data_IF_392976914351
#
_entry.id   IF_392976914351
#
_cell.length_a   1.000
_cell.length_b   1.000
_cell.length_c   1.000
_cell.angle_alpha   90.00
_cell.angle_beta   90.00
_cell.angle_gamma   90.00
#
_symmetry.space_group_name_H-M   'P 1'
#
loop_
_entity.id
_entity.type
_entity.pdbx_description
1 polymer ?
#
# COMPACT_ATOMS: atom_id res chain seq x y z
N UNK A 1 26.04 7.81 6.81
CA UNK A 1 24.67 8.62 6.13
C UNK A 1 23.58 7.97 5.75
N UNK A 2 22.31 7.99 6.32
CA UNK A 2 21.45 7.62 5.40
C UNK A 2 20.58 8.37 4.73
N UNK A 3 20.67 8.55 3.18
CA UNK A 3 19.68 9.01 2.30
C UNK A 3 18.29 8.55 3.22
N UNK A 4 17.71 9.60 3.09
CA UNK A 4 15.74 9.60 3.54
C UNK A 4 15.72 9.35 2.13
N UNK A 5 15.27 7.83 1.67
CA UNK A 5 14.41 7.20 0.67
C UNK A 5 13.31 8.13 0.38
N UNK A 6 13.01 9.19 -0.61
CA UNK A 6 12.21 9.92 -1.07
C UNK A 6 11.70 9.84 -2.72
N UNK A 7 10.29 10.11 -2.82
CA UNK A 7 9.43 9.74 -3.78
C UNK A 7 9.49 8.09 -3.90
N UNK A 8 9.40 7.60 -5.44
CA UNK A 8 9.62 6.35 -5.82
C UNK A 8 10.48 5.23 -4.88
N UNK A 9 11.44 5.31 -4.41
CA UNK A 9 12.29 4.70 -3.88
C UNK A 9 11.68 4.40 -2.25
N UNK A 10 10.82 5.11 -1.29
CA UNK A 10 10.35 4.79 -0.54
C UNK A 10 9.34 3.90 -1.08
N UNK A 11 8.04 4.04 -2.01
CA UNK A 11 7.14 3.62 -2.27
C UNK A 11 7.47 2.45 -2.43
N UNK A 12 8.47 2.10 -3.26
CA UNK A 12 8.88 0.58 -3.54
C UNK A 12 9.50 0.00 -2.38
N UNK A 13 10.03 0.51 -1.26
CA UNK A 13 10.66 0.46 0.52
C UNK A 13 9.05 -0.06 1.07
N UNK A 14 8.21 0.61 1.00
CA UNK A 14 7.11 0.09 1.67
C UNK A 14 6.76 -0.96 0.76
N UNK A 15 6.25 -1.29 -0.03
CA UNK A 15 5.84 -2.31 -0.57
C UNK A 15 6.49 -3.93 -0.73
N UNK A 16 7.84 -4.05 -0.66
CA UNK A 16 9.25 -4.93 -0.24
C UNK A 16 8.87 -5.28 1.22
N UNK A 17 9.02 -3.85 1.84
CA UNK A 17 8.89 -4.38 3.59
C UNK A 17 7.62 -5.59 3.46
N UNK A 18 6.53 -5.04 2.87
CA UNK A 18 5.34 -5.68 3.11
C UNK A 18 5.23 -7.40 2.43
N UNK A 19 6.32 -7.63 1.26
CA UNK A 19 6.93 -8.93 1.06
C UNK A 19 7.53 -9.49 2.10
N UNK A 20 8.54 -8.94 2.64
CA UNK A 20 9.64 -9.85 3.52
C UNK A 20 8.92 -10.01 4.67
N UNK A 21 7.56 -9.36 5.25
CA UNK A 21 6.94 -9.44 6.16
C UNK A 21 5.91 -10.58 5.71
N UNK A 22 5.96 -11.40 4.67
CA UNK A 22 5.02 -12.74 4.75
C UNK A 22 5.98 -13.35 5.62
N UNK A 23 7.19 -13.70 5.86
CA UNK A 23 8.02 -14.73 7.04
C UNK A 23 7.44 -14.43 8.21
N UNK A 24 7.05 -13.59 8.32
CA UNK A 24 6.89 -13.20 9.93
C UNK A 24 5.74 -13.60 10.89
N UNK A 25 4.77 -13.78 9.26
CA UNK A 25 2.80 -13.98 10.24
C UNK A 25 2.46 -15.53 9.42
N UNK A 26 1.59 -16.03 10.28
CA UNK A 26 1.01 -17.30 10.23
C UNK A 26 -0.31 -17.04 10.61
N UNK A 27 -1.14 -18.17 10.18
CA UNK A 27 -2.38 -18.19 10.51
C UNK A 27 -3.66 -17.08 10.50
N UNK A 28 -3.74 -16.89 11.29
CA UNK A 28 -5.18 -15.88 11.08
C UNK A 28 -4.28 -14.29 11.11
N UNK A 29 -3.51 -13.84 11.86
CA UNK A 29 -2.73 -13.09 11.38
C UNK A 29 -2.22 -12.71 10.39
N UNK A 30 -1.65 -13.65 9.03
CA UNK A 30 -1.04 -14.05 7.87
C UNK A 30 -2.61 -13.54 7.06
N UNK A 31 -3.73 -14.28 7.11
CA UNK A 31 -4.63 -14.55 6.34
C UNK A 31 -5.80 -12.12 6.57
N UNK A 32 -5.55 -11.91 7.62
CA UNK A 32 -5.66 -10.39 8.14
C UNK A 32 -4.70 -9.76 7.61
N UNK A 33 -3.51 -10.00 7.14
CA UNK A 33 -2.58 -9.20 6.55
C UNK A 33 -2.66 -9.11 5.08
N UNK A 34 -3.02 -10.07 4.43
CA UNK A 34 -3.57 -10.44 3.48
C UNK A 34 -5.05 -9.76 2.76
N UNK A 35 -5.53 -9.41 3.69
CA UNK A 35 -6.89 -8.58 3.29
C UNK A 35 -8.49 -9.99 3.10
N UNK A 36 -7.74 -11.03 4.15
CA UNK A 36 -9.16 -11.81 4.55
C UNK A 36 -9.97 -12.91 3.46
N UNK A 37 -8.99 -13.48 2.57
CA UNK A 37 -9.34 -14.35 1.55
C UNK A 37 -10.31 -14.29 0.42
N UNK A 38 -9.97 -13.94 -0.77
CA UNK A 38 -10.59 -14.72 -1.97
C UNK A 38 -9.87 -14.69 -3.13
N UNK A 39 -8.93 -13.34 -3.20
CA UNK A 39 -8.33 -13.57 -4.27
C UNK A 39 -6.61 -13.48 -3.81
N UNK A 40 -5.77 -14.48 -3.88
CA UNK A 40 -4.39 -14.95 -3.42
C UNK A 40 -3.77 -14.53 -4.77
N UNK A 41 -2.75 -13.53 -4.62
CA UNK A 41 -1.80 -13.14 -6.17
C UNK A 41 -2.57 -11.76 -6.99
N UNK A 42 -3.18 -10.90 -6.50
CA UNK A 42 -3.44 -9.62 -6.89
C UNK A 42 -2.20 -8.81 -7.07
N UNK A 43 -2.30 -7.82 -8.07
CA UNK A 43 -1.06 -6.98 -8.11
C UNK A 43 -0.97 -5.90 -6.71
N UNK A 44 0.07 -5.68 -6.71
CA UNK A 44 0.91 -5.31 -5.44
C UNK A 44 0.94 -5.72 -4.01
N UNK A 45 0.18 -7.40 -3.86
CA UNK A 45 -0.33 -7.95 -3.15
C UNK A 45 1.37 -8.12 -2.49
N UNK A 46 1.38 -8.65 -1.02
CA UNK A 46 2.70 -9.07 -0.77
C UNK A 46 3.63 -10.01 -1.29
N UNK A 47 2.71 -11.49 -1.66
CA UNK A 47 3.14 -12.45 -2.68
C UNK A 47 3.76 -11.94 -3.57
N UNK A 48 2.70 -11.72 -4.66
CA UNK A 48 3.09 -11.24 -5.69
C UNK A 48 3.90 -9.92 -5.99
N UNK A 49 4.78 -9.04 -5.23
CA UNK A 49 5.40 -8.27 -4.88
C UNK A 49 6.64 -9.32 -4.31
N UNK A 50 7.07 -9.96 -3.40
CA UNK A 50 7.63 -10.94 -3.45
C UNK A 50 8.66 -11.84 -4.78
N UNK A 51 7.80 -12.12 -5.41
CA UNK A 51 7.82 -12.91 -6.47
C UNK A 51 8.47 -11.50 -7.73
N UNK A 52 7.76 -10.39 -8.12
CA UNK A 52 8.79 -9.24 -8.94
C UNK A 52 9.94 -9.42 -7.94
N UNK A 53 10.11 -8.86 -6.70
CA UNK A 53 11.53 -8.76 -6.18
C UNK A 53 12.57 -9.74 -6.62
N UNK A 54 12.25 -11.40 -6.39
CA UNK A 54 12.91 -12.73 -6.82
C UNK A 54 13.20 -12.75 -8.38
N UNK A 55 12.40 -12.10 -8.93
CA UNK A 55 12.75 -11.97 -10.58
C UNK A 55 13.52 -11.07 -10.65
N UNK A 56 13.80 -9.80 -10.18
CA UNK A 56 14.56 -8.36 -10.59
C UNK A 56 15.61 -8.56 -9.51
N UNK A 57 15.76 -9.07 -8.71
CA UNK A 57 16.45 -9.43 -7.77
C UNK A 57 18.36 -9.00 -8.25
N UNK A 58 18.43 -9.67 -9.79
CA UNK A 58 20.05 -9.16 -9.73
C UNK A 58 19.89 -8.20 -11.23
N UNK A 59 18.73 -7.52 -11.50
CA UNK A 59 18.75 -6.52 -12.11
C UNK A 59 18.45 -5.20 -11.25
N UNK A 60 18.93 -3.49 -12.16
CA UNK A 60 18.88 -2.54 -11.52
C UNK A 60 17.74 -2.08 -10.99
N UNK A 61 17.27 -1.07 -9.45
CA UNK A 61 16.13 -1.07 -9.05
C UNK A 61 15.25 -0.04 -9.86
N UNK A 62 15.78 0.32 -11.20
CA UNK A 62 15.16 1.46 -12.21
C UNK A 62 13.95 0.55 -13.25
N UNK A 63 15.33 -0.95 -12.88
CA UNK A 63 14.44 -1.92 -13.98
C UNK A 63 13.18 -3.03 -13.63
N UNK A 64 13.02 -2.63 -12.20
CA UNK A 64 12.30 -3.18 -11.10
C UNK A 64 11.10 -1.91 -11.18
N UNK A 65 11.31 -0.57 -10.59
CA UNK A 65 10.45 0.06 -10.87
C UNK A 65 9.35 0.22 -11.88
N UNK A 66 10.39 0.16 -13.50
CA UNK A 66 9.52 0.06 -14.79
C UNK A 66 8.42 -1.21 -14.29
N UNK A 67 8.78 -2.20 -14.39
CA UNK A 67 8.26 -3.77 -14.40
C UNK A 67 7.20 -3.24 -13.19
N UNK A 68 7.18 -2.63 -12.02
CA UNK A 68 6.03 -2.22 -11.26
C UNK A 68 4.88 -1.57 -12.09
N UNK A 69 5.41 -0.54 -12.33
CA UNK A 69 5.16 0.51 -13.14
C UNK A 69 3.76 0.05 -14.20
N UNK A 70 4.80 -0.75 -15.15
CA UNK A 70 4.24 -1.47 -16.90
C UNK A 70 2.93 -2.42 -15.94
N UNK A 71 3.17 -2.94 -14.84
CA UNK A 71 1.65 -3.49 -14.36
C UNK A 71 0.90 -3.08 -13.84
N UNK A 72 1.24 -2.04 -13.54
CA UNK A 72 0.13 -1.12 -12.81
C UNK A 72 -1.01 -0.47 -13.73
N UNK A 73 -0.10 -0.48 -14.92
CA UNK A 73 -0.60 0.54 -16.02
C UNK A 73 -1.57 -0.90 -16.75
N UNK A 74 -1.33 -2.12 -16.53
CA UNK A 74 -2.06 -3.25 -17.28
C UNK A 74 -3.28 -3.09 -16.51
N UNK A 75 -2.91 -3.27 -15.49
CA UNK A 75 -4.01 -3.66 -14.66
C UNK A 75 -5.17 -2.31 -14.36
N UNK A 76 -4.47 -1.15 -14.36
CA UNK A 76 -5.57 -0.10 -13.94
C UNK A 76 -6.38 0.27 -15.73
N UNK A 77 -5.61 -0.09 -16.41
CA UNK A 77 -6.52 -0.39 -18.09
C UNK A 77 -7.36 -1.57 -18.39
N UNK A 78 -7.41 -3.08 -17.37
CA UNK A 78 -7.91 -4.06 -17.71
C UNK A 78 -8.92 -3.87 -16.44
N UNK A 79 -9.22 -2.82 -15.36
CA UNK A 79 -10.45 -2.41 -14.66
C UNK A 79 -10.98 -1.77 -15.68
N UNK A 80 -10.11 -0.34 -16.07
CA UNK A 80 -11.52 0.29 -16.79
C UNK A 80 -12.23 -0.41 -17.84
N UNK A 81 -11.52 -0.99 -18.35
CA UNK A 81 -12.29 -2.12 -19.45
C UNK A 81 -13.70 -2.99 -18.83
N UNK A 82 -13.07 -3.82 -17.73
CA UNK A 82 -14.19 -4.60 -17.28
C UNK A 82 -15.32 -3.27 -16.71
N UNK A 83 -15.41 -1.86 -16.20
CA UNK A 83 -16.16 -0.85 -16.33
C UNK A 83 -16.76 -0.50 -16.93
N UNK A 84 -16.35 -0.45 -17.95
CA UNK A 84 -16.80 0.39 -19.31
C UNK A 84 -18.42 -0.71 -19.93
N UNK A 85 -19.12 0.61 -20.44
CA UNK A 85 -20.50 0.67 -20.73
C UNK A 85 -20.98 1.36 -21.87
N UNK A 86 -21.67 0.71 -22.67
CA UNK A 86 -22.33 1.50 -23.91
C UNK A 86 -23.72 2.24 -23.35
N UNK A 87 -23.84 3.53 -23.56
CA UNK A 87 -24.95 3.93 -23.35
C UNK A 87 -25.91 3.27 -24.75
N UNK A 88 -27.37 3.92 -24.07
CA UNK A 88 -28.59 3.44 -25.18
C UNK A 88 -28.33 4.36 -26.34
N UNK A 89 -27.31 5.39 -26.49
CA UNK A 89 -27.23 6.30 -27.90
C UNK A 89 -25.73 5.92 -28.41
N UNK A 90 -25.38 4.43 -27.93
CA UNK A 90 -24.34 4.12 -28.52
C UNK A 90 -22.58 4.69 -28.00
N UNK A 91 -22.80 5.51 -27.31
CA UNK A 91 -21.55 6.27 -26.62
C UNK A 91 -21.36 5.47 -25.88
N UNK A 92 -19.84 5.04 -26.20
CA UNK A 92 -18.79 4.31 -24.85
C UNK A 92 -18.35 4.98 -24.03
N UNK A 93 -18.54 4.42 -22.77
CA UNK A 93 -18.35 4.96 -21.41
C UNK A 93 -17.05 4.39 -20.68
N UNK A 94 -16.11 5.18 -20.57
CA UNK A 94 -14.52 4.45 -20.42
C UNK A 94 -14.25 5.10 -18.84
N UNK A 95 -14.56 4.28 -17.82
CA UNK A 95 -14.16 5.12 -16.44
C UNK A 95 -12.97 5.05 -16.27
N UNK A 96 -12.28 5.58 -16.71
CA UNK A 96 -10.51 5.49 -16.22
C UNK A 96 -10.34 7.17 -15.95
N UNK A 97 -9.09 7.02 -14.76
CA UNK A 97 -8.29 8.73 -14.38
C UNK A 97 -6.98 8.31 -14.42
N UNK A 98 -6.81 7.77 -15.85
CA UNK A 98 -5.45 7.32 -16.06
C UNK A 98 -5.35 7.14 -17.50
N UNK A 99 -4.99 8.11 -18.48
CA UNK A 99 -4.83 8.20 -19.84
C UNK A 99 -3.64 8.12 -20.70
N UNK A 100 -3.57 7.73 -21.50
CA UNK A 100 -2.36 7.54 -22.35
C UNK A 100 -2.69 8.67 -23.20
N UNK A 101 -1.66 9.29 -23.81
CA UNK A 101 -1.99 10.41 -24.98
C UNK A 101 -0.34 10.32 -25.35
N UNK A 102 -0.07 10.19 -26.66
CA UNK A 102 1.07 9.89 -27.53
C UNK A 102 2.68 8.99 -26.44
N UNK A 103 1.90 8.16 -26.35
CA UNK A 103 3.35 7.56 -25.42
C UNK A 103 3.00 8.09 -24.09
N UNK A 104 2.88 8.68 -23.71
CA UNK A 104 2.62 9.23 -22.00
C UNK A 104 1.41 9.51 -21.37
N UNK A 105 1.49 8.80 -20.10
CA UNK A 105 0.49 8.51 -19.30
C UNK A 105 0.27 9.95 -18.16
N UNK A 106 -1.57 10.17 -17.89
CA UNK A 106 -1.90 11.22 -17.47
C UNK A 106 -2.53 11.33 -16.32
N UNK A 107 -2.45 11.37 -15.41
CA UNK A 107 -3.49 11.14 -14.48
C UNK A 107 -4.24 12.26 -14.20
N UNK A 108 -5.41 12.28 -14.00
CA UNK A 108 -6.42 13.32 -14.11
C UNK A 108 -6.60 13.57 -12.23
N UNK A 109 -6.32 12.41 -11.72
CA UNK A 109 -6.14 12.88 -10.42
C UNK A 109 -5.44 12.09 -9.37
N UNK A 110 -5.06 12.18 -8.43
CA UNK A 110 -4.19 11.42 -7.71
C UNK A 110 -4.91 10.01 -6.83
N UNK A 111 -4.96 8.57 -7.39
CA UNK A 111 -5.17 7.69 -6.65
C UNK A 111 -5.61 7.94 -4.92
N UNK A 112 -6.06 7.74 -4.59
CA UNK A 112 -6.38 7.48 -2.92
C UNK A 112 -6.51 8.95 -2.09
N UNK A 113 -6.77 10.09 -2.65
CA UNK A 113 -6.85 11.67 -2.11
C UNK A 113 -8.15 11.12 -1.20
N UNK A 114 -8.78 9.75 -1.04
CA UNK A 114 -9.79 9.38 0.31
C UNK A 114 -9.43 9.66 1.52
N UNK A 115 -8.99 10.34 1.91
CA UNK A 115 -8.87 10.41 3.92
C UNK A 115 -9.28 9.22 4.30
N UNK A 116 -8.25 7.55 3.83
CA UNK A 116 -8.56 6.45 4.90
C UNK A 116 -8.25 6.67 6.04
N UNK A 117 -9.32 7.75 6.90
CA UNK A 117 -9.21 8.29 8.28
C UNK A 117 -8.75 7.19 9.18
N UNK A 118 -7.76 6.73 9.45
CA UNK A 118 -7.14 5.95 10.51
C UNK A 118 -7.86 6.40 11.20
N UNK A 119 -8.92 5.32 11.96
CA UNK A 119 -9.79 6.35 12.57
C UNK A 119 -8.77 6.42 14.40
N UNK A 120 -8.79 7.36 15.21
CA UNK A 120 -7.78 7.18 15.92
C UNK A 120 -7.90 6.40 16.98
N UNK A 121 -8.71 5.83 16.80
CA UNK A 121 -9.27 4.63 17.69
C UNK A 121 -8.46 3.66 17.46
N UNK A 122 -8.16 2.78 16.01
CA UNK A 122 -7.02 2.15 15.44
C UNK A 122 -6.04 2.18 15.95
N UNK A 123 -5.55 3.70 15.37
CA UNK A 123 -4.14 4.67 15.81
C UNK A 123 -3.98 3.78 17.54
N UNK A 124 -4.67 4.42 18.00
CA UNK A 124 -4.48 4.05 19.49
C UNK A 124 -4.60 2.78 20.27
N UNK A 125 -5.39 1.54 19.64
CA UNK A 125 -5.10 0.05 19.57
C UNK A 125 -3.71 -0.04 18.99
N UNK A 126 -3.35 -0.02 17.99
CA UNK A 126 -2.09 -0.27 17.54
C UNK A 126 -0.95 0.39 18.84
N UNK A 127 -1.10 1.72 19.33
CA UNK A 127 0.03 1.97 20.12
C UNK A 127 -0.38 1.44 21.52
N UNK A 128 -1.54 0.99 21.49
CA UNK A 128 -1.63 -0.17 23.18
C UNK A 128 -0.91 -1.22 22.89
N UNK A 129 -0.95 -1.68 21.95
CA UNK A 129 -0.19 -3.36 21.63
C UNK A 129 1.19 -2.69 21.27
N UNK A 130 1.50 -2.24 20.96
CA UNK A 130 3.02 -1.79 21.07
C UNK A 130 3.23 -0.90 22.29
N UNK A 131 3.01 -0.82 23.44
CA UNK A 131 3.26 -0.70 24.62
C UNK A 131 3.78 1.05 24.43
N UNK A 132 3.15 1.97 23.54
CA UNK A 132 3.34 3.20 23.83
C UNK A 132 2.13 3.64 24.58
N UNK A 133 0.84 3.51 24.90
CA UNK A 133 -0.08 3.19 25.79
C UNK A 133 -0.28 2.18 26.29
N UNK A 134 -1.05 2.49 27.93
CA UNK A 134 -1.02 1.98 28.69
C UNK A 134 -2.72 1.97 29.13
N UNK A 135 -3.23 0.92 30.34
CA UNK A 135 -4.59 1.41 31.17
C UNK A 135 -3.92 1.55 33.15
N UNK A 136 -4.04 2.75 33.20
CA UNK A 136 -4.07 2.53 34.50
C UNK A 136 -5.12 3.54 35.31
N UNK A 137 -5.79 2.30 36.35
CA UNK A 137 -7.09 2.71 36.60
C UNK A 137 -8.02 3.95 35.65
N UNK A 138 -8.40 2.42 34.83
CA UNK A 138 -9.10 2.86 33.54
C UNK A 138 -8.86 4.29 33.18
N UNK A 139 -7.94 4.90 33.06
CA UNK A 139 -7.54 6.09 32.28
C UNK A 139 -6.09 5.86 31.53
N UNK A 140 -6.36 5.93 30.30
CA UNK A 140 -5.29 6.37 29.32
C UNK A 140 -4.03 6.70 29.62
N UNK A 141 -2.84 6.06 30.12
CA UNK A 141 -1.76 6.74 30.33
C UNK A 141 -0.78 6.38 29.29
N UNK A 142 0.36 7.03 28.85
CA UNK A 142 1.25 7.49 28.02
C UNK A 142 2.71 6.64 28.70
N UNK A 143 3.30 5.30 28.31
CA UNK A 143 3.92 4.61 28.36
C UNK A 143 5.62 5.28 28.72
N UNK A 144 6.81 5.43 29.30
CA UNK A 144 7.66 5.79 29.13
C UNK A 144 8.70 5.81 27.76
N UNK A 145 8.04 4.73 26.99
CA UNK A 145 8.43 4.08 25.26
C UNK A 145 7.59 5.18 24.58
N UNK A 146 6.63 5.12 24.85
CA UNK A 146 5.31 6.06 24.50
C UNK A 146 5.81 7.53 24.43
N UNK A 147 6.61 7.73 25.34
CA UNK A 147 6.58 9.42 25.63
C UNK A 147 8.22 9.64 25.09
N UNK A 148 9.14 8.25 24.98
CA UNK A 148 10.54 8.76 24.60
C UNK A 148 9.95 9.01 22.60
N UNK A 149 9.24 7.83 22.07
CA UNK A 149 8.93 7.99 20.75
C UNK A 149 7.82 9.01 20.60
N UNK A 150 7.01 9.56 21.05
CA UNK A 150 6.31 10.73 20.63
C UNK A 150 6.87 12.26 20.71
N UNK A 151 8.11 12.03 21.79
CA UNK A 151 8.47 13.50 22.00
C UNK A 151 8.53 13.96 23.05
N UNK A 152 7.42 13.83 24.19
CA UNK A 152 6.26 14.62 25.24
C UNK A 152 7.58 14.06 26.09
N UNK A 153 7.33 15.75 26.68
CA UNK A 153 7.58 16.00 28.50
C UNK A 153 7.56 15.08 29.61
N UNK A 154 8.49 14.53 30.10
CA UNK A 154 8.67 13.42 31.04
C UNK A 154 7.28 13.74 32.44
#
# INVERSE_FOLDING_TARGET
>A
MHAAHSGVEAWIGILLLGAFRLEHFEGEVLSAFLGGSAHRRVYLDPHWVHGQYTEYRSRSLGDFACALVDDMLAQSHRVALRKMRVESNGQMILPTKLHEREGRWFAESPEGAGNIGVRADQVGQICTQLGIFSTSDDVPTVTPVGRELLGLPE
#
